data_IF_776794688937
#
_entry.id   IF_776794688937
#
_cell.length_a   1.000
_cell.length_b   1.000
_cell.length_c   1.000
_cell.angle_alpha   90.00
_cell.angle_beta   90.00
_cell.angle_gamma   90.00
#
_symmetry.space_group_name_H-M   'P 1'
#
loop_
_entity.id
_entity.type
_entity.pdbx_description
1 polymer ?
#
# COMPACT_ATOMS: atom_id res chain seq x y z
N UNK A 1 25.62 -2.52 -23.25
CA UNK A 1 25.23 -4.48 -23.03
C UNK A 1 23.98 -4.10 -21.84
N UNK A 2 23.03 -3.99 -21.49
CA UNK A 2 22.48 -3.28 -20.72
C UNK A 2 20.57 -3.60 -20.44
N UNK A 3 20.30 -3.32 -21.70
CA UNK A 3 18.98 -3.66 -22.54
C UNK A 3 19.09 -5.16 -22.76
N UNK A 4 19.88 -5.87 -23.07
CA UNK A 4 19.55 -7.51 -23.78
C UNK A 4 19.60 -8.32 -22.24
N UNK A 5 19.91 -7.87 -20.80
CA UNK A 5 19.93 -8.45 -19.88
C UNK A 5 18.21 -8.56 -19.30
N UNK A 6 17.04 -7.72 -19.26
CA UNK A 6 16.32 -7.61 -19.13
C UNK A 6 14.81 -8.39 -19.77
N UNK A 7 15.24 -8.40 -20.98
CA UNK A 7 14.52 -9.25 -21.76
C UNK A 7 14.69 -10.79 -21.55
N UNK A 8 15.79 -10.87 -21.21
CA UNK A 8 16.08 -12.58 -20.75
C UNK A 8 15.38 -12.95 -19.27
N UNK A 9 15.42 -11.73 -18.24
CA UNK A 9 14.95 -12.21 -17.10
C UNK A 9 13.18 -12.64 -17.26
N UNK A 10 12.69 -11.95 -18.09
CA UNK A 10 11.44 -12.42 -18.27
C UNK A 10 10.92 -13.17 -19.75
N UNK A 11 12.27 -13.55 -20.13
CA UNK A 11 11.78 -14.87 -21.31
C UNK A 11 12.16 -16.54 -20.88
N UNK A 12 12.92 -16.12 -19.50
CA UNK A 12 13.26 -17.27 -18.49
C UNK A 12 11.80 -17.97 -17.70
N UNK A 13 10.90 -16.81 -17.32
CA UNK A 13 9.84 -17.47 -16.54
C UNK A 13 8.89 -17.66 -17.16
N UNK A 14 8.71 -17.72 -18.75
CA UNK A 14 7.37 -17.83 -19.30
C UNK A 14 7.39 -18.34 -20.41
N UNK A 15 7.97 -19.34 -20.45
CA UNK A 15 8.29 -20.61 -21.49
C UNK A 15 7.33 -21.61 -21.42
N UNK A 16 6.89 -22.64 -22.37
CA UNK A 16 5.96 -23.71 -22.10
C UNK A 16 6.68 -24.57 -23.66
N UNK A 17 6.95 -25.90 -23.23
CA UNK A 17 7.52 -26.80 -24.31
C UNK A 17 6.53 -27.58 -24.87
N UNK A 18 4.82 -27.29 -24.10
CA UNK A 18 4.42 -28.14 -24.88
C UNK A 18 3.75 -27.79 -26.40
N UNK A 19 3.48 -29.10 -26.93
CA UNK A 19 3.42 -28.56 -28.47
C UNK A 19 1.65 -28.34 -28.76
N UNK A 20 0.55 -28.93 -27.69
CA UNK A 20 -0.66 -28.29 -28.15
C UNK A 20 -0.86 -27.20 -27.64
N UNK A 21 -1.39 -26.44 -28.67
CA UNK A 21 -1.78 -24.91 -28.89
C UNK A 21 -2.42 -24.57 -27.14
N UNK A 22 -3.49 -25.26 -26.90
CA UNK A 22 -4.24 -24.85 -25.83
C UNK A 22 -3.84 -24.85 -23.95
N UNK A 23 -2.99 -26.34 -24.11
CA UNK A 23 -2.30 -26.53 -23.36
C UNK A 23 -0.92 -25.66 -23.09
N UNK A 24 -0.20 -25.09 -24.42
CA UNK A 24 0.77 -24.01 -23.99
C UNK A 24 0.56 -23.10 -23.70
N UNK A 25 -0.84 -22.71 -24.15
CA UNK A 25 -1.77 -21.45 -23.61
C UNK A 25 -1.98 -21.04 -22.28
N UNK A 26 -2.27 -22.41 -21.45
CA UNK A 26 -2.47 -22.44 -20.19
C UNK A 26 -1.20 -22.57 -19.51
N UNK A 27 -0.18 -23.41 -19.84
CA UNK A 27 0.72 -23.35 -18.64
C UNK A 27 1.79 -22.17 -18.74
N UNK A 28 1.12 -20.99 -20.33
CA UNK A 28 2.18 -19.52 -19.90
C UNK A 28 1.33 -18.40 -19.39
N UNK A 29 -0.01 -18.90 -19.22
CA UNK A 29 -1.14 -17.88 -18.34
C UNK A 29 -0.53 -18.34 -17.00
N UNK A 30 -0.49 -19.63 -16.05
CA UNK A 30 -0.61 -20.25 -15.29
C UNK A 30 0.86 -19.72 -14.58
N UNK A 31 2.26 -19.50 -15.55
CA UNK A 31 3.58 -19.47 -14.93
C UNK A 31 3.49 -17.64 -15.03
N UNK A 32 3.25 -17.17 -16.07
CA UNK A 32 2.47 -15.35 -15.98
C UNK A 32 1.85 -15.03 -14.35
N UNK A 33 0.91 -15.95 -13.95
CA UNK A 33 0.07 -15.58 -13.14
C UNK A 33 1.38 -16.01 -11.47
N UNK A 34 1.78 -16.87 -11.90
CA UNK A 34 2.95 -17.50 -11.21
C UNK A 34 3.69 -16.37 -10.66
N UNK A 35 4.14 -15.80 -11.48
CA UNK A 35 5.72 -15.19 -11.53
C UNK A 35 4.38 -13.81 -10.81
N UNK A 36 3.75 -12.98 -11.07
CA UNK A 36 2.48 -12.33 -10.58
C UNK A 36 2.95 -12.30 -9.37
N UNK A 37 1.85 -13.70 -8.98
CA UNK A 37 2.35 -14.21 -7.32
C UNK A 37 3.03 -14.02 -6.30
N UNK A 38 4.38 -14.51 -6.86
CA UNK A 38 5.09 -14.50 -6.33
C UNK A 38 6.32 -13.37 -5.79
N UNK A 39 5.44 -12.24 -6.45
CA UNK A 39 5.95 -10.72 -5.43
C UNK A 39 5.11 -10.06 -4.68
N UNK A 40 4.02 -10.74 -4.20
CA UNK A 40 3.36 -10.29 -2.82
C UNK A 40 3.73 -10.76 -1.48
N UNK A 41 4.76 -9.21 -1.50
CA UNK A 41 5.16 -9.78 0.17
C UNK A 41 4.42 -9.64 1.04
N UNK A 42 3.21 -9.62 1.06
CA UNK A 42 1.89 -9.53 2.22
C UNK A 42 1.64 -8.12 1.98
N UNK A 43 0.03 -7.76 2.64
CA UNK A 43 -0.63 -6.83 2.22
C UNK A 43 -0.51 -6.58 4.36
N UNK A 44 -0.56 -5.65 5.08
CA UNK A 44 -0.69 -5.50 5.75
C UNK A 44 -2.03 -4.41 6.19
N UNK A 45 -2.87 -4.65 6.99
CA UNK A 45 -4.24 -4.08 6.95
C UNK A 45 -3.76 -3.21 8.52
N UNK A 46 -4.24 -1.96 8.91
CA UNK A 46 -3.97 -1.52 10.00
C UNK A 46 -5.27 -0.65 9.83
N UNK A 47 -6.02 -0.82 11.59
CA UNK A 47 -6.69 -0.11 11.61
C UNK A 47 -6.03 1.35 12.76
N UNK A 48 -6.27 2.26 12.15
CA UNK A 48 -5.54 3.55 13.23
C UNK A 48 -6.57 4.26 13.24
N UNK A 49 -6.52 4.49 14.49
CA UNK A 49 -8.00 5.89 15.77
C UNK A 49 -6.89 6.80 15.62
N UNK A 50 -7.89 8.03 15.66
CA UNK A 50 -7.85 9.06 16.50
C UNK A 50 -8.92 9.52 17.14
N UNK A 51 -8.06 10.19 18.01
CA UNK A 51 -8.83 10.85 19.64
C UNK A 51 -8.92 12.31 19.29
N UNK A 52 -8.14 13.16 18.53
CA UNK A 52 -7.84 14.99 18.25
C UNK A 52 -8.03 14.75 16.65
N UNK A 53 -9.01 15.98 16.57
CA UNK A 53 -8.80 16.33 14.95
C UNK A 53 -7.82 16.72 14.59
N UNK A 54 -6.50 17.57 14.58
CA UNK A 54 -5.46 17.86 14.18
C UNK A 54 -4.69 16.96 13.85
N UNK A 55 -4.62 15.55 14.81
CA UNK A 55 -3.89 14.14 14.32
C UNK A 55 -4.12 13.64 13.35
N UNK A 56 -5.83 13.93 13.28
CA UNK A 56 -6.61 13.06 12.12
C UNK A 56 -6.19 14.04 10.65
N UNK A 57 -6.30 15.38 10.60
CA UNK A 57 -6.15 16.05 9.44
C UNK A 57 -4.56 16.19 9.42
N UNK A 58 -3.44 15.87 10.33
CA UNK A 58 -2.34 16.09 9.70
C UNK A 58 -2.05 14.60 8.80
N UNK A 59 -2.43 13.68 9.41
CA UNK A 59 -2.10 12.55 8.78
C UNK A 59 -2.67 12.41 7.43
N UNK A 60 -4.10 12.62 7.45
CA UNK A 60 -4.51 12.57 5.83
C UNK A 60 -3.76 13.71 4.81
N UNK A 61 -3.41 15.23 5.32
CA UNK A 61 -2.17 15.66 4.68
C UNK A 61 -0.83 15.02 4.45
N UNK A 62 -0.57 14.42 5.22
CA UNK A 62 0.82 13.55 5.09
C UNK A 62 0.59 11.96 3.82
N UNK A 63 -1.14 11.73 3.89
CA UNK A 63 -1.42 10.90 2.94
C UNK A 63 -1.32 11.55 1.80
N UNK A 64 -2.14 12.38 1.56
CA UNK A 64 -2.14 12.99 0.39
C UNK A 64 -1.50 14.09 -0.49
N UNK A 65 -0.21 14.15 0.37
CA UNK A 65 1.39 15.04 0.08
C UNK A 65 2.25 13.62 -0.64
N UNK A 66 1.90 12.82 -0.05
CA UNK A 66 2.94 11.60 0.10
C UNK A 66 4.19 11.59 0.99
N UNK A 67 4.10 12.35 2.01
CA UNK A 67 4.92 12.30 3.05
C UNK A 67 5.00 11.07 3.51
N UNK A 68 3.21 10.70 4.02
CA UNK A 68 3.32 9.30 4.58
C UNK A 68 4.49 7.78 4.21
N UNK A 69 3.67 7.81 2.57
CA UNK A 69 4.86 6.58 2.29
C UNK A 69 6.31 7.15 2.20
N UNK A 70 7.19 8.20 1.88
CA UNK A 70 8.12 8.51 2.69
C UNK A 70 8.64 8.01 3.56
N UNK A 71 7.85 8.01 4.76
CA UNK A 71 7.91 8.13 6.07
C UNK A 71 8.61 6.58 6.22
N UNK A 72 7.37 5.58 5.66
CA UNK A 72 7.06 4.48 5.84
C UNK A 72 8.24 3.79 4.82
N UNK A 73 8.45 4.37 3.73
CA UNK A 73 9.71 3.36 3.24
C UNK A 73 10.80 3.43 3.93
N UNK A 74 11.07 4.18 4.91
CA UNK A 74 12.28 4.41 5.99
C UNK A 74 12.13 2.63 6.78
N UNK A 75 11.17 3.13 7.12
CA UNK A 75 10.60 2.16 8.61
C UNK A 75 10.66 0.42 7.60
N UNK A 76 9.92 0.04 6.45
CA UNK A 76 9.71 -1.06 5.97
C UNK A 76 10.72 -1.64 4.53
N UNK A 77 11.36 -0.68 4.39
CA UNK A 77 12.04 -0.92 2.81
C UNK A 77 13.83 -0.84 3.76
N UNK A 78 14.00 -1.89 4.75
CA UNK A 78 14.98 -2.31 4.89
C UNK A 78 16.19 -2.49 4.06
N UNK A 79 17.41 -2.83 4.58
CA UNK A 79 18.43 -3.00 3.69
C UNK A 79 18.33 -4.30 3.24
N UNK A 80 17.53 -5.07 4.65
CA UNK A 80 17.83 -6.80 4.23
C UNK A 80 16.68 -6.83 3.51
N UNK A 81 15.37 -6.09 2.96
CA UNK A 81 14.57 -6.30 2.63
C UNK A 81 14.99 -5.94 0.86
N UNK A 82 15.46 -5.20 0.98
CA UNK A 82 16.14 -4.61 -0.35
C UNK A 82 17.16 -5.60 -1.16
N UNK A 83 17.73 -6.76 -0.36
CA UNK A 83 18.62 -7.51 -0.57
C UNK A 83 18.34 -8.86 -1.06
N UNK A 84 16.81 -9.12 -0.58
CA UNK A 84 16.23 -10.10 -0.64
C UNK A 84 15.20 -10.23 -1.88
N UNK A 85 14.90 -9.08 -2.41
CA UNK A 85 14.20 -8.83 -3.46
C UNK A 85 14.87 -8.25 -4.44
N UNK A 86 16.32 -8.70 -4.05
CA UNK A 86 17.61 -8.66 -5.10
C UNK A 86 17.58 -7.65 -6.44
N UNK A 87 17.41 -7.97 -7.91
CA UNK A 87 17.59 -7.37 -8.75
C UNK A 87 15.82 -6.66 -9.22
N UNK A 88 14.62 -7.22 -8.05
CA UNK A 88 13.25 -6.84 -8.07
C UNK A 88 12.86 -5.73 -7.50
N UNK A 89 12.74 -4.76 -8.10
CA UNK A 89 12.53 -3.79 -6.97
C UNK A 89 11.08 -3.25 -5.67
N UNK A 90 11.33 -3.41 -5.08
CA UNK A 90 10.39 -3.93 -3.85
C UNK A 90 9.69 -2.26 -4.04
N UNK A 91 8.26 -2.60 -4.13
CA UNK A 91 6.95 -1.37 -4.38
C UNK A 91 6.56 -1.46 -2.77
N UNK A 92 5.94 -0.28 -2.50
CA UNK A 92 5.21 -0.09 -1.28
C UNK A 92 3.56 0.85 -1.86
N UNK A 93 2.67 0.33 -1.42
CA UNK A 93 1.77 0.76 -1.83
C UNK A 93 0.90 1.07 -0.84
N UNK A 94 0.54 2.33 -0.03
CA UNK A 94 -0.56 2.51 0.73
C UNK A 94 -1.75 3.35 0.50
N UNK A 95 -2.73 2.90 0.75
CA UNK A 95 -4.51 3.19 0.65
C UNK A 95 -4.67 3.83 1.88
N UNK A 96 -5.80 4.95 2.22
CA UNK A 96 -6.43 5.12 2.57
C UNK A 96 -7.61 5.77 2.60
N UNK A 97 -8.63 5.11 2.88
CA UNK A 97 -10.22 5.44 2.55
C UNK A 97 -10.61 6.52 2.52
N UNK A 98 -11.14 7.03 1.63
CA UNK A 98 -11.83 8.96 1.84
C UNK A 98 -13.28 8.88 2.78
N UNK A 99 -13.67 8.02 2.71
CA UNK A 99 -14.84 7.65 2.66
C UNK A 99 -14.67 7.28 4.58
N UNK A 100 -13.87 6.78 5.26
CA UNK A 100 -13.27 6.48 6.64
C UNK A 100 -12.76 7.89 7.01
N UNK A 101 -11.72 8.33 6.46
CA UNK A 101 -11.34 10.07 7.08
C UNK A 101 -12.62 10.71 6.76
N UNK A 102 -13.45 11.27 5.77
CA UNK A 102 -14.23 12.03 6.14
C UNK A 102 -15.61 11.73 7.59
N UNK A 103 -15.86 10.30 7.54
CA UNK A 103 -16.56 10.02 8.68
C UNK A 103 -15.79 10.25 10.08
N UNK A 104 -14.38 10.11 10.14
CA UNK A 104 -13.50 10.59 11.21
C UNK A 104 -13.71 11.39 11.55
N UNK A 105 -13.29 12.61 10.74
CA UNK A 105 -13.28 13.79 11.01
C UNK A 105 -14.46 14.62 11.39
N UNK A 106 -15.94 14.15 10.36
CA UNK A 106 -17.06 14.40 11.13
C UNK A 106 -17.13 13.81 12.71
N UNK A 107 -17.18 13.00 13.00
CA UNK A 107 -17.20 12.49 14.76
C UNK A 107 -16.56 13.36 15.59
N UNK A 108 -15.13 13.62 15.01
CA UNK A 108 -14.13 14.12 15.84
C UNK A 108 -14.54 15.67 16.21
N UNK A 109 -15.42 16.53 14.76
CA UNK A 109 -15.82 17.61 15.14
C UNK A 109 -16.98 17.78 15.77
N UNK A 110 -18.17 16.84 15.31
CA UNK A 110 -19.39 16.57 16.88
C UNK A 110 -19.13 16.18 17.94
N UNK A 111 -17.84 15.93 17.94
CA UNK A 111 -17.61 15.75 19.31
C UNK A 111 -16.69 16.95 20.52
N UNK A 112 -15.76 17.48 19.48
CA UNK A 112 -15.36 19.27 19.75
C UNK A 112 -16.45 19.89 20.12
N UNK A 113 -17.31 19.96 19.09
CA UNK A 113 -18.67 21.26 19.52
C UNK A 113 -19.15 20.50 20.79
N UNK A 114 -19.76 19.19 20.98
CA UNK A 114 -20.49 18.83 22.08
C UNK A 114 -19.82 19.44 23.93
N UNK A 115 -18.34 19.45 23.55
CA UNK A 115 -17.48 19.59 24.72
C UNK A 115 -17.69 20.99 24.71
N UNK A 116 -17.55 21.88 24.13
CA UNK A 116 -17.49 22.90 23.71
C UNK A 116 -18.77 23.66 24.46
N UNK A 117 -20.12 23.23 23.93
CA UNK A 117 -21.12 23.64 24.31
C UNK A 117 -21.80 23.07 25.65
N UNK A 118 -21.35 21.87 26.30
CA UNK A 118 -21.35 21.48 27.88
C UNK A 118 -20.61 22.42 28.61
N UNK A 119 -19.02 23.25 28.09
CA UNK A 119 -18.43 23.81 29.18
C UNK A 119 -19.45 25.47 28.83
N UNK A 120 -20.03 25.64 28.09
CA UNK A 120 -20.27 26.89 28.27
C UNK A 120 -22.14 26.72 28.76
N UNK A 121 -22.27 25.72 29.16
CA UNK A 121 -23.72 25.58 29.65
C UNK A 121 -23.29 25.60 30.95
N UNK A 122 -22.12 25.10 31.42
CA UNK A 122 -21.73 25.05 32.94
C UNK A 122 -21.02 26.47 33.67
N UNK A 123 -20.69 27.01 32.72
CA UNK A 123 -20.37 28.52 33.00
C UNK A 123 -21.46 29.32 33.34
N UNK A 124 -23.05 29.13 32.93
CA UNK A 124 -23.56 29.82 32.58
C UNK A 124 -24.47 30.03 33.91
#
# INVERSE_FOLDING_TARGET
>A
MEYWEHESALRGGVSSDKQQPLERQFELFSRASAVLRARDLGSIICDIKFSELENLEAFWGDYLSGALLEALKGVFITDSLRRAAGREGVRLLISVDQDDYEEGRRLLLDAQEQQAGCWAAVRS
#
